data_IF_823097370691
#
_entry.id   IF_823097370691
#
_cell.length_a   1.000
_cell.length_b   1.000
_cell.length_c   1.000
_cell.angle_alpha   90.00
_cell.angle_beta   90.00
_cell.angle_gamma   90.00
#
_symmetry.space_group_name_H-M   'P 1'
#
loop_
_entity.id
_entity.type
_entity.pdbx_description
1 polymer ?
#
# COMPACT_ATOMS: atom_id res chain seq x y z
N UNK A 1 -24.28 6.31 -36.40
CA UNK A 1 -24.92 5.63 -35.32
C UNK A 1 -24.84 4.52 -35.62
N UNK A 2 -24.04 3.61 -34.77
CA UNK A 2 -24.60 2.26 -34.86
C UNK A 2 -25.38 1.80 -33.66
N UNK A 3 -26.50 1.56 -34.26
CA UNK A 3 -27.59 1.30 -33.52
C UNK A 3 -27.17 -0.37 -33.14
N UNK A 4 -27.07 -0.87 -31.67
CA UNK A 4 -27.16 -1.81 -31.29
C UNK A 4 -27.73 -2.43 -31.02
N UNK A 5 -28.42 -3.63 -31.77
CA UNK A 5 -29.60 -4.94 -31.66
C UNK A 5 -29.37 -5.82 -30.37
N UNK A 6 -29.57 -5.60 -29.47
CA UNK A 6 -29.24 -6.57 -28.39
C UNK A 6 -30.12 -8.32 -29.01
N UNK A 7 -30.88 -8.18 -29.71
CA UNK A 7 -31.25 -9.39 -30.25
C UNK A 7 -30.67 -10.43 -30.59
N UNK A 8 -29.51 -10.05 -30.99
CA UNK A 8 -28.32 -11.32 -31.40
C UNK A 8 -27.40 -11.98 -30.11
N UNK A 9 -27.10 -11.21 -28.61
CA UNK A 9 -26.85 -11.40 -28.05
C UNK A 9 -27.08 -12.57 -27.12
N UNK A 10 -28.49 -12.69 -27.05
CA UNK A 10 -29.44 -13.46 -26.41
C UNK A 10 -28.92 -14.75 -26.87
N UNK A 11 -28.93 -15.05 -27.94
CA UNK A 11 -28.64 -16.75 -28.08
C UNK A 11 -27.24 -17.51 -28.14
N UNK A 12 -26.05 -15.98 -27.80
CA UNK A 12 -24.47 -16.65 -27.31
C UNK A 12 -24.26 -16.59 -25.86
N UNK A 13 -25.10 -16.32 -25.46
CA UNK A 13 -25.32 -16.37 -24.01
C UNK A 13 -24.42 -14.87 -23.31
N UNK A 14 -23.53 -14.24 -23.96
CA UNK A 14 -23.13 -13.71 -23.78
C UNK A 14 -23.26 -12.39 -22.75
N UNK A 15 -22.69 -11.97 -22.02
CA UNK A 15 -22.93 -10.67 -20.96
C UNK A 15 -21.82 -9.71 -21.33
N UNK A 16 -22.75 -8.07 -20.63
CA UNK A 16 -21.83 -6.92 -20.87
C UNK A 16 -20.21 -7.61 -20.65
N UNK A 17 -19.91 -8.53 -19.49
CA UNK A 17 -18.63 -8.65 -18.59
C UNK A 17 -18.25 -9.30 -19.54
N UNK A 18 -18.83 -9.80 -20.83
CA UNK A 18 -17.29 -10.50 -21.48
C UNK A 18 -16.83 -10.22 -22.44
N UNK A 19 -17.79 -8.88 -23.02
CA UNK A 19 -16.73 -7.63 -24.03
C UNK A 19 -15.92 -6.68 -23.12
N UNK A 20 -15.93 -6.46 -21.59
CA UNK A 20 -14.97 -5.81 -21.18
C UNK A 20 -14.06 -6.87 -20.07
N UNK A 21 -14.32 -8.02 -19.99
CA UNK A 21 -12.79 -8.63 -19.41
C UNK A 21 -11.91 -8.66 -20.53
N UNK A 22 -10.70 -9.19 -19.97
CA UNK A 22 -9.51 -8.83 -20.54
C UNK A 22 -9.58 -10.48 -21.48
N UNK A 23 -8.81 -10.55 -22.42
CA UNK A 23 -9.14 -11.87 -23.27
C UNK A 23 -8.19 -12.99 -22.87
N UNK A 24 -7.46 -12.72 -22.11
CA UNK A 24 -6.47 -13.47 -21.38
C UNK A 24 -5.25 -13.00 -19.92
N UNK A 25 -5.22 -13.73 -19.08
CA UNK A 25 -4.05 -13.31 -18.01
C UNK A 25 -3.30 -14.29 -17.72
N UNK A 26 -1.92 -14.18 -17.75
CA UNK A 26 -0.88 -14.68 -17.61
C UNK A 26 0.37 -14.43 -16.52
N UNK A 27 0.29 -15.44 -15.53
CA UNK A 27 1.25 -15.65 -14.58
C UNK A 27 2.46 -16.05 -14.72
N UNK A 28 3.25 -15.64 -15.86
CA UNK A 28 4.57 -16.56 -16.15
C UNK A 28 5.46 -16.07 -15.79
N UNK A 29 5.78 -15.01 -14.99
CA UNK A 29 7.04 -14.31 -14.16
C UNK A 29 6.91 -13.98 -13.19
N UNK A 30 8.05 -13.88 -12.00
CA UNK A 30 7.49 -13.33 -10.63
C UNK A 30 7.29 -12.04 -10.30
N UNK A 31 7.31 -11.48 -11.73
CA UNK A 31 7.38 -9.88 -11.46
C UNK A 31 6.72 -8.70 -12.20
N UNK A 32 6.00 -9.64 -13.41
CA UNK A 32 4.93 -9.37 -14.40
C UNK A 32 3.87 -10.57 -14.59
N UNK A 33 2.44 -9.45 -14.85
CA UNK A 33 1.86 -10.64 -15.26
C UNK A 33 1.52 -10.06 -17.12
N UNK A 34 0.95 -10.62 -18.01
CA UNK A 34 0.40 -10.45 -19.09
C UNK A 34 -1.35 -10.24 -18.77
N UNK A 35 -1.43 -9.27 -19.45
CA UNK A 35 -3.17 -9.09 -19.59
C UNK A 35 -3.69 -8.96 -20.85
N UNK A 36 -4.29 -9.46 -21.93
CA UNK A 36 -3.99 -9.42 -22.93
C UNK A 36 -2.70 -9.07 -23.95
N UNK A 37 -2.80 -7.66 -24.46
CA UNK A 37 -1.24 -7.44 -25.10
C UNK A 37 -0.94 -6.51 -23.94
N UNK A 38 -1.07 -6.39 -23.17
CA UNK A 38 -0.18 -5.44 -22.19
C UNK A 38 0.55 -6.30 -21.22
N UNK A 39 1.38 -5.80 -20.41
CA UNK A 39 2.27 -6.44 -19.72
C UNK A 39 2.28 -5.63 -18.19
N UNK A 40 1.83 -6.00 -17.15
CA UNK A 40 1.59 -5.07 -16.27
C UNK A 40 2.52 -5.91 -14.85
N UNK A 41 2.74 -4.87 -13.92
CA UNK A 41 3.27 -5.41 -12.53
C UNK A 41 2.22 -4.60 -11.26
N UNK A 42 2.26 -5.12 -10.60
CA UNK A 42 1.66 -4.35 -9.23
C UNK A 42 2.71 -4.08 -8.10
N UNK A 43 2.53 -2.77 -7.59
CA UNK A 43 2.98 -2.86 -6.10
C UNK A 43 2.41 -1.84 -5.51
N UNK A 44 2.72 -2.06 -4.00
CA UNK A 44 2.48 -1.55 -2.70
C UNK A 44 3.08 -0.22 -2.64
N UNK A 45 1.93 0.81 -2.04
CA UNK A 45 2.62 1.75 -1.24
C UNK A 45 2.94 2.07 -0.01
N UNK A 46 3.99 2.27 0.53
CA UNK A 46 4.42 1.95 2.10
C UNK A 46 4.06 3.67 2.54
N UNK A 47 3.52 4.15 3.59
CA UNK A 47 3.53 5.09 4.03
C UNK A 47 4.56 4.95 5.08
N UNK A 48 5.38 6.49 4.87
CA UNK A 48 6.60 6.05 5.80
C UNK A 48 6.65 7.62 6.38
N UNK A 49 5.59 8.64 6.36
CA UNK A 49 5.36 9.66 6.89
C UNK A 49 4.36 9.48 7.72
N UNK A 50 4.14 10.23 9.00
CA UNK A 50 2.98 10.30 10.20
C UNK A 50 1.42 10.93 9.17
N UNK A 51 2.34 11.52 8.04
CA UNK A 51 0.69 12.00 7.87
C UNK A 51 0.72 12.05 6.27
N UNK A 52 -0.32 11.64 5.57
CA UNK A 52 -0.55 11.16 4.21
C UNK A 52 -1.74 12.25 3.36
N UNK A 53 -0.85 13.16 2.61
CA UNK A 53 -1.66 14.05 1.71
C UNK A 53 -2.53 13.65 0.78
N UNK A 54 -3.45 13.83 0.21
CA UNK A 54 -4.36 13.35 -0.84
C UNK A 54 -4.03 14.00 -1.60
N UNK A 55 -3.24 14.71 -2.26
CA UNK A 55 -1.95 15.08 -3.17
C UNK A 55 -1.20 13.67 -4.20
N UNK A 56 -0.60 13.09 -3.39
CA UNK A 56 0.00 11.63 -3.61
C UNK A 56 -1.10 11.31 -4.93
N UNK A 57 -2.60 10.84 -4.34
CA UNK A 57 -3.42 10.60 -5.26
C UNK A 57 -3.47 11.10 -6.37
N UNK A 58 -3.36 12.70 -6.83
CA UNK A 58 -3.71 13.31 -7.81
C UNK A 58 -2.45 13.25 -8.25
N UNK A 59 -1.42 13.43 -8.16
CA UNK A 59 0.04 13.18 -8.59
C UNK A 59 0.19 11.89 -9.45
N UNK A 60 -0.44 10.56 -9.01
CA UNK A 60 -0.40 9.43 -9.67
C UNK A 60 -1.39 9.18 -10.66
N UNK A 61 -2.28 9.94 -10.52
CA UNK A 61 -3.60 9.75 -11.95
C UNK A 61 -2.98 10.66 -12.89
N UNK A 62 -2.26 11.63 -12.32
CA UNK A 62 -1.78 12.81 -13.83
C UNK A 62 -0.74 12.52 -14.41
N UNK A 63 -0.24 11.07 -13.71
CA UNK A 63 0.94 10.13 -14.99
C UNK A 63 0.27 9.67 -16.25
N UNK A 64 0.77 10.37 -17.31
CA UNK A 64 0.48 10.09 -18.73
C UNK A 64 0.82 8.57 -19.00
N UNK A 65 0.40 7.77 -18.19
CA UNK A 65 0.89 6.18 -18.11
C UNK A 65 -0.63 5.09 -17.67
N UNK A 66 -0.28 4.16 -18.38
CA UNK A 66 -1.64 2.71 -17.81
C UNK A 66 -1.26 2.51 -16.32
N UNK A 67 -2.02 3.82 -15.59
CA UNK A 67 -1.62 3.36 -13.88
C UNK A 67 -2.93 3.18 -13.38
N UNK A 68 -3.81 2.28 -12.58
CA UNK A 68 -4.42 1.38 -12.04
C UNK A 68 -4.43 2.02 -10.14
N UNK A 69 -5.09 2.74 -9.70
CA UNK A 69 -5.05 2.75 -8.03
C UNK A 69 -5.99 2.05 -7.47
N UNK A 70 -5.45 1.16 -6.57
CA UNK A 70 -6.56 0.53 -5.66
C UNK A 70 -6.24 0.25 -4.38
N UNK A 71 -7.14 1.16 -3.47
CA UNK A 71 -7.47 1.48 -1.99
C UNK A 71 -7.97 0.78 -1.49
N UNK A 72 -7.95 -0.19 -0.65
CA UNK A 72 -8.36 -1.55 0.49
C UNK A 72 -7.92 -0.48 1.69
N UNK A 73 -9.62 -0.31 2.20
CA UNK A 73 -9.98 0.35 3.81
C UNK A 73 -10.84 -1.18 4.39
N UNK A 74 -9.99 -1.33 5.70
CA UNK A 74 -11.04 -2.51 6.43
C UNK A 74 -11.04 -1.59 7.60
N UNK A 75 -12.38 -1.43 8.17
CA UNK A 75 -12.33 -0.71 9.56
C UNK A 75 -11.78 -1.81 10.63
N UNK A 76 -11.37 -1.74 11.49
CA UNK A 76 -11.39 -2.52 12.89
C UNK A 76 -12.16 -1.91 13.93
N UNK A 77 -12.56 -3.16 14.83
CA UNK A 77 -13.69 -2.51 16.11
C UNK A 77 -12.41 -1.74 16.84
N UNK A 78 -12.93 -0.83 17.64
CA UNK A 78 -12.50 -0.28 18.23
C UNK A 78 -11.50 -1.03 20.19
N UNK A 79 -12.44 -1.96 20.43
CA UNK A 79 -11.72 -2.66 20.96
C UNK A 79 -10.49 -3.47 20.34
N UNK A 80 -10.71 -3.78 19.65
CA UNK A 80 -9.15 -4.94 18.94
C UNK A 80 -8.62 -3.73 18.38
N UNK A 81 -8.75 -2.66 18.27
CA UNK A 81 -7.74 -1.43 17.65
C UNK A 81 -7.12 -1.02 18.99
N UNK A 82 -7.65 -0.63 19.92
CA UNK A 82 -7.32 -0.27 21.31
C UNK A 82 -6.08 -1.81 22.01
N UNK A 83 -6.59 -3.09 21.61
CA UNK A 83 -6.01 -3.73 22.09
C UNK A 83 -4.60 -4.38 21.07
N UNK A 84 -4.44 -3.91 20.36
CA UNK A 84 -3.52 -4.09 18.96
C UNK A 84 -2.65 -2.75 19.60
N UNK A 85 -3.06 -1.71 19.71
CA UNK A 85 -2.14 -0.28 20.05
C UNK A 85 -1.28 -0.91 21.57
N UNK A 86 -2.07 -1.36 22.16
CA UNK A 86 -1.34 -1.82 23.43
C UNK A 86 -0.16 -2.81 23.28
N UNK A 87 -0.52 -3.85 22.38
CA UNK A 87 0.34 -4.89 22.40
C UNK A 87 1.39 -4.16 21.57
N UNK A 88 1.55 -3.26 20.42
CA UNK A 88 2.33 -2.53 19.75
C UNK A 88 3.52 -1.79 21.01
N UNK A 89 2.47 -1.02 21.75
CA UNK A 89 3.36 -0.15 23.07
C UNK A 89 4.47 -1.46 23.87
N UNK A 90 3.54 -2.35 24.43
CA UNK A 90 4.51 -3.28 24.89
C UNK A 90 5.81 -3.63 24.40
N UNK A 91 6.03 -4.33 23.21
CA UNK A 91 6.74 -4.48 22.14
C UNK A 91 7.88 -3.71 21.92
N UNK A 92 7.70 -2.70 21.47
CA UNK A 92 8.16 -1.21 21.60
C UNK A 92 9.00 -1.16 22.90
N UNK A 93 8.17 -1.47 24.61
CA UNK A 93 9.07 -0.75 25.80
C UNK A 93 9.73 -2.50 25.68
N UNK A 94 9.43 -3.27 25.42
CA UNK A 94 11.02 -4.91 25.41
C UNK A 94 11.57 -4.37 24.49
N UNK A 95 11.52 -3.71 22.95
CA UNK A 95 12.77 -3.45 22.88
C UNK A 95 13.80 -2.46 23.02
N UNK A 96 12.80 -0.99 23.74
CA UNK A 96 13.53 -0.28 24.59
C UNK A 96 14.17 -0.62 25.78
N UNK A 97 14.02 -1.76 26.22
CA UNK A 97 14.75 -2.46 27.39
C UNK A 97 16.00 -3.45 27.08
N UNK A 98 15.96 -4.03 26.00
CA UNK A 98 16.94 -4.90 25.34
C UNK A 98 17.83 -3.85 24.54
N UNK A 99 17.46 -2.92 23.97
CA UNK A 99 18.52 -1.87 23.28
C UNK A 99 19.18 -1.25 24.98
N UNK A 100 18.71 -0.71 25.82
CA UNK A 100 19.48 -0.40 27.06
C UNK A 100 20.20 -1.63 27.46
N UNK A 101 19.91 -2.85 27.80
CA UNK A 101 20.84 -3.79 27.92
C UNK A 101 22.24 -3.87 27.17
N UNK A 102 22.09 -3.65 25.74
CA UNK A 102 22.99 -3.62 25.13
C UNK A 102 23.46 -2.63 25.09
N UNK A 103 22.94 -1.68 25.47
CA UNK A 103 24.02 -0.71 25.57
C UNK A 103 25.12 -0.19 27.04
N UNK A 104 24.31 -1.05 27.97
CA UNK A 104 24.96 -1.25 29.08
C UNK A 104 26.23 -2.39 29.27
N UNK A 105 26.08 -3.22 28.33
CA UNK A 105 27.01 -4.36 27.79
C UNK A 105 28.21 -3.74 27.24
N UNK A 106 27.75 -2.78 26.39
CA UNK A 106 29.11 -2.35 26.03
C UNK A 106 29.45 -1.13 26.28
N UNK A 107 29.44 -0.60 27.45
CA UNK A 107 30.03 0.43 28.60
C UNK A 107 29.44 1.96 28.02
N UNK A 108 28.21 1.82 27.22
CA UNK A 108 27.30 3.14 27.19
C UNK A 108 26.77 3.57 28.31
N UNK A 109 26.22 4.65 28.42
CA UNK A 109 25.18 4.95 29.32
C UNK A 109 23.63 4.37 28.78
N UNK A 110 22.80 4.32 29.77
CA UNK A 110 21.75 3.34 29.87
C UNK A 110 20.70 4.75 29.04
N UNK A 111 21.11 5.75 29.02
CA UNK A 111 19.81 6.56 28.36
C UNK A 111 20.05 7.14 26.72
N UNK A 112 21.01 6.16 26.40
CA UNK A 112 21.29 6.22 24.61
C UNK A 112 20.34 5.08 24.34
N UNK A 113 19.08 5.81 24.08
CA UNK A 113 18.18 5.02 23.43
C UNK A 113 17.75 5.43 21.40
N UNK A 114 17.87 4.98 20.86
CA UNK A 114 17.97 4.64 19.32
C UNK A 114 16.60 5.58 19.61
N UNK A 115 16.48 6.87 18.68
CA UNK A 115 15.56 8.17 18.79
C UNK A 115 14.01 7.50 18.28
N UNK A 116 14.73 6.67 17.11
CA UNK A 116 13.44 6.00 16.71
C UNK A 116 12.57 5.38 17.46
N UNK A 117 12.89 4.73 18.35
CA UNK A 117 12.29 4.19 19.43
C UNK A 117 11.61 4.49 20.60
N UNK A 118 12.50 5.87 21.00
CA UNK A 118 11.85 6.73 21.80
C UNK A 118 10.26 7.61 20.62
N UNK A 119 10.27 7.60 19.80
CA UNK A 119 9.77 8.35 18.43
C UNK A 119 8.37 7.59 18.69
N UNK A 120 8.01 6.29 18.16
CA UNK A 120 7.47 5.50 18.10
C UNK A 120 6.87 5.54 19.10
N UNK A 121 7.37 5.26 20.39
CA UNK A 121 6.73 4.87 21.47
C UNK A 121 5.66 6.12 22.32
N UNK A 122 6.00 7.23 21.83
CA UNK A 122 5.32 8.29 21.99
C UNK A 122 4.24 8.47 20.97
N UNK A 123 4.49 7.99 19.76
CA UNK A 123 3.47 8.06 18.73
C UNK A 123 2.23 6.84 18.96
N UNK A 124 2.89 6.30 19.45
CA UNK A 124 1.69 4.85 20.14
C UNK A 124 1.00 5.19 20.90
N UNK A 125 1.69 5.92 22.17
CA UNK A 125 1.01 6.06 23.36
C UNK A 125 -0.74 7.40 22.90
N UNK A 126 0.20 8.44 22.18
CA UNK A 126 -0.80 9.06 22.06
C UNK A 126 -2.10 8.79 20.96
N UNK A 127 -2.04 7.51 20.09
CA UNK A 127 -2.15 6.96 19.46
C UNK A 127 -3.60 6.33 20.25
N UNK A 128 -3.19 5.56 20.95
CA UNK A 128 -3.98 4.86 22.49
C UNK A 128 -4.71 6.21 22.83
N UNK A 129 -4.48 7.02 23.51
CA UNK A 129 -5.09 8.08 23.96
C UNK A 129 -6.10 8.69 22.86
N UNK A 130 -5.79 8.80 21.84
CA UNK A 130 -6.97 9.57 20.85
C UNK A 130 -8.01 8.51 20.47
N UNK A 131 -7.51 6.99 20.35
CA UNK A 131 -8.89 5.92 20.40
C UNK A 131 -9.74 5.75 21.32
N UNK A 132 -8.94 5.90 22.50
CA UNK A 132 -9.70 6.24 23.96
C UNK A 132 -10.71 7.12 24.30
N UNK A 133 -10.00 8.50 23.85
CA UNK A 133 -10.67 9.53 24.71
C UNK A 133 -11.40 10.35 23.44
N UNK A 134 -10.92 10.52 22.11
CA UNK A 134 -11.73 11.02 21.26
C UNK A 134 -12.24 10.53 20.31
N UNK A 135 -13.13 9.30 20.70
CA UNK A 135 -13.82 8.79 19.66
C UNK A 135 -13.08 8.09 18.47
N UNK A 136 -11.88 8.41 18.01
CA UNK A 136 -11.64 7.60 16.47
C UNK A 136 -11.28 6.57 16.60
N UNK A 137 -11.28 6.21 15.15
CA UNK A 137 -11.63 4.63 14.87
C UNK A 137 -10.19 4.74 13.72
N UNK A 138 -9.82 3.14 13.93
CA UNK A 138 -8.30 2.80 13.35
C UNK A 138 -8.66 2.04 12.14
N UNK A 139 -8.66 1.84 10.59
CA UNK A 139 -9.11 1.16 9.60
C UNK A 139 -7.07 0.85 9.26
N UNK A 140 -7.54 -0.24 8.71
CA UNK A 140 -6.46 -1.00 7.80
C UNK A 140 -6.31 -0.78 6.82
N UNK A 141 -4.85 0.29 6.01
CA UNK A 141 -5.09 0.39 5.10
C UNK A 141 -4.55 -0.59 4.09
N UNK A 142 -4.55 -0.84 2.68
CA UNK A 142 -4.08 -1.41 1.71
C UNK A 142 -3.80 -0.72 0.59
N UNK A 143 -2.78 -0.25 0.16
CA UNK A 143 -2.75 0.85 -1.12
C UNK A 143 -1.91 0.30 -2.15
N UNK A 144 -2.72 -0.43 -3.18
CA UNK A 144 -1.88 -0.75 -4.44
C UNK A 144 -1.45 0.37 -5.93
N UNK A 145 -0.56 -0.26 -6.03
CA UNK A 145 -0.33 0.76 -7.59
C UNK A 145 -0.34 -0.47 -8.94
N UNK A 146 -0.71 -0.45 -9.72
CA UNK A 146 -0.93 -1.64 -10.95
C UNK A 146 -0.32 -0.63 -12.35
N UNK A 147 0.65 -0.62 -12.48
CA UNK A 147 1.25 -0.27 -13.95
C UNK A 147 0.94 -0.96 -15.07
N UNK A 148 0.37 -0.50 -16.25
CA UNK A 148 0.48 -1.21 -17.37
C UNK A 148 0.91 -0.59 -18.72
N UNK A 149 1.60 -1.31 -19.29
CA UNK A 149 2.63 -0.83 -20.33
C UNK A 149 2.25 -1.71 -21.88
N UNK A 150 2.41 -1.27 -23.13
CA UNK A 150 2.54 -1.79 -24.02
C UNK A 150 4.31 -3.15 -24.18
N UNK A 151 4.94 -2.97 -23.54
CA UNK A 151 6.43 -3.15 -23.34
C UNK A 151 7.23 -3.26 -21.76
N UNK A 152 7.25 -3.87 -21.57
CA UNK A 152 8.24 -4.02 -20.60
C UNK A 152 9.71 -2.84 -20.59
N UNK A 153 10.10 -2.73 -20.91
CA UNK A 153 10.86 -1.27 -21.08
C UNK A 153 9.88 0.05 -20.97
N UNK A 154 8.76 0.05 -20.99
CA UNK A 154 7.88 1.22 -20.62
C UNK A 154 7.24 0.70 -19.40
N UNK A 155 6.64 0.08 -19.19
CA UNK A 155 6.60 -0.73 -17.71
C UNK A 155 7.37 -0.08 -16.91
N UNK A 156 8.80 -0.15 -17.36
CA UNK A 156 9.77 -0.15 -15.82
C UNK A 156 9.99 1.06 -15.66
N UNK A 157 10.06 1.97 -16.71
CA UNK A 157 9.91 3.81 -16.69
C UNK A 157 8.46 4.46 -15.94
N UNK A 158 7.79 3.56 -16.35
CA UNK A 158 6.18 4.01 -15.98
C UNK A 158 6.26 3.66 -13.93
N UNK A 159 6.80 2.52 -13.34
CA UNK A 159 6.95 2.49 -12.24
C UNK A 159 7.58 3.24 -11.83
N UNK A 160 9.13 3.52 -12.15
CA UNK A 160 9.86 4.32 -11.69
C UNK A 160 9.52 5.75 -11.45
N UNK A 161 8.95 5.89 -12.20
CA UNK A 161 8.28 7.50 -12.48
C UNK A 161 6.86 7.77 -11.20
N UNK A 162 6.27 6.74 -11.35
CA UNK A 162 5.11 6.28 -9.72
C UNK A 162 5.75 6.38 -8.75
N UNK A 163 7.53 5.72 -8.78
CA UNK A 163 8.14 5.54 -7.45
C UNK A 163 8.43 6.64 -6.59
N UNK A 164 9.07 7.65 -8.13
CA UNK A 164 9.54 9.14 -8.17
C UNK A 164 8.70 10.29 -7.18
N UNK A 165 7.29 9.94 -7.62
CA UNK A 165 6.13 10.42 -7.05
C UNK A 165 5.79 10.49 -5.03
N UNK A 166 6.01 8.70 -5.22
CA UNK A 166 5.73 8.17 -3.87
C UNK A 166 7.15 8.65 -2.66
N UNK A 167 8.49 9.30 -3.50
CA UNK A 167 9.56 9.29 -2.52
C UNK A 167 9.60 10.79 -2.56
N UNK A 168 8.94 11.66 -3.06
CA UNK A 168 8.38 12.96 -3.30
C UNK A 168 7.16 12.85 -2.34
N UNK A 169 6.06 12.39 -1.92
CA UNK A 169 5.19 12.33 -0.57
C UNK A 169 5.48 11.50 0.78
N UNK A 170 6.95 11.02 0.76
CA UNK A 170 7.47 10.26 1.82
C UNK A 170 7.34 8.82 2.06
N UNK A 171 6.72 8.60 0.63
CA UNK A 171 6.33 6.83 0.41
C UNK A 171 7.37 6.15 -0.01
N UNK A 172 6.80 4.70 -0.10
CA UNK A 172 8.13 3.85 -1.14
C UNK A 172 6.78 3.55 -1.27
N UNK A 173 7.40 2.71 -2.64
CA UNK A 173 6.67 2.18 -3.70
C UNK A 173 7.45 0.59 -3.74
N UNK A 174 7.04 0.07 -3.51
CA UNK A 174 7.46 -1.88 -3.52
C UNK A 174 6.77 -2.42 -4.31
N UNK A 175 7.53 -2.69 -4.92
CA UNK A 175 7.09 -3.80 -5.99
C UNK A 175 6.61 -5.32 -5.74
N UNK A 176 5.18 -5.66 -5.81
CA UNK A 176 4.63 -7.28 -5.20
C UNK A 176 5.61 -8.47 -6.18
N UNK A 177 6.76 -9.27 -6.39
CA UNK A 177 7.40 -9.88 -6.52
C UNK A 177 6.45 -11.44 -6.13
N UNK A 178 5.96 -12.56 -7.15
CA UNK A 178 4.95 -13.54 -6.98
C UNK A 178 4.18 -13.67 -6.47
N UNK A 179 3.04 -12.32 -5.95
CA UNK A 179 2.40 -11.98 -5.03
C UNK A 179 1.10 -11.19 -6.18
N UNK A 180 1.58 -11.38 -7.25
CA UNK A 180 0.57 -10.58 -8.10
C UNK A 180 -1.05 -10.91 -7.87
#
# INVERSE_FOLDING_TARGET
PFSFSYDWLTPTGLTTKDFIAPSSFKFGEGRYFAMGKKTGAVSFLEILAPELNDRILADMLDLETGVIVNLHIKSIDQSEAIKTIKRKITDLDKMKIEEQKKAVRSGYDMDIIPSDLATFGSEAKNLLQDLQSRNERMFLLTFLVVNMADTKRKLENDIFAAAGIAQKNNCALTRLDYQQ
#
